data_IF_148221230021
#
_entry.id   IF_148221230021
#
_cell.length_a   1.000
_cell.length_b   1.000
_cell.length_c   1.000
_cell.angle_alpha   90.00
_cell.angle_beta   90.00
_cell.angle_gamma   90.00
#
_symmetry.space_group_name_H-M   'P 1'
#
loop_
_entity.id
_entity.type
_entity.pdbx_description
1 polymer ?
#
# COMPACT_ATOMS: atom_id res chain seq x y z
N UNK A 1 3.62 -34.32 15.49
CA UNK A 1 3.62 -34.12 14.46
C UNK A 1 3.13 -32.67 14.48
N UNK A 2 3.45 -31.74 14.29
CA UNK A 2 3.28 -30.36 14.38
C UNK A 2 2.13 -29.74 13.49
N UNK A 3 0.71 -29.73 13.39
CA UNK A 3 -0.12 -29.12 12.76
C UNK A 3 0.13 -27.91 11.95
N UNK A 4 0.23 -27.95 10.37
CA UNK A 4 0.65 -27.04 9.44
C UNK A 4 -0.72 -26.06 9.47
N UNK A 5 -0.89 -25.16 9.53
CA UNK A 5 -2.11 -23.77 9.04
C UNK A 5 -1.81 -22.93 8.12
N UNK A 6 -2.66 -22.36 7.08
CA UNK A 6 -2.53 -21.37 6.32
C UNK A 6 -2.78 -20.06 6.47
N UNK A 7 -3.26 -20.50 8.00
CA UNK A 7 -4.21 -19.11 8.44
C UNK A 7 -3.41 -17.91 9.28
N UNK A 8 -3.10 -16.85 8.94
CA UNK A 8 -2.09 -15.63 9.10
C UNK A 8 -3.13 -15.58 10.56
N UNK A 9 -2.47 -14.17 11.83
CA UNK A 9 -3.24 -14.26 12.82
C UNK A 9 -3.26 -12.75 11.96
N UNK A 10 -5.05 -12.37 12.12
CA UNK A 10 -5.36 -11.36 12.32
C UNK A 10 -5.38 -10.56 13.35
N UNK A 11 -5.90 -9.11 13.27
CA UNK A 11 -6.28 -8.13 14.74
C UNK A 11 -6.74 -8.40 15.90
N UNK A 12 -8.54 -9.25 14.63
CA UNK A 12 -9.20 -9.88 15.57
C UNK A 12 -8.72 -11.20 16.36
N UNK A 13 -7.85 -11.23 16.36
CA UNK A 13 -7.37 -12.76 16.47
C UNK A 13 -6.39 -12.39 17.71
N UNK A 14 -5.93 -11.20 17.96
CA UNK A 14 -5.10 -10.76 19.15
C UNK A 14 -5.73 -10.81 20.54
N UNK A 15 -5.56 -11.28 21.69
CA UNK A 15 -6.20 -11.14 22.83
C UNK A 15 -5.15 -11.17 23.45
N UNK A 16 -5.55 -10.60 24.82
CA UNK A 16 -4.28 -10.79 26.24
C UNK A 16 -3.54 -11.71 26.06
N UNK A 17 -4.39 -13.21 25.97
CA UNK A 17 -3.42 -14.40 26.14
C UNK A 17 -2.37 -14.79 24.96
N UNK A 18 -2.51 -13.81 23.68
CA UNK A 18 -1.48 -13.81 23.40
C UNK A 18 -0.13 -13.24 23.58
N UNK A 19 -0.80 -11.63 23.84
CA UNK A 19 0.07 -10.61 24.45
C UNK A 19 0.79 -11.19 25.72
N UNK A 20 0.11 -11.93 26.49
CA UNK A 20 0.99 -12.24 27.76
C UNK A 20 2.22 -13.72 27.16
N UNK A 21 2.08 -14.49 26.38
CA UNK A 21 2.83 -15.70 26.15
C UNK A 21 4.00 -15.18 25.09
N UNK A 22 3.61 -13.86 24.34
CA UNK A 22 4.68 -13.23 23.57
C UNK A 22 5.83 -12.70 25.31
N UNK A 23 5.43 -11.69 25.59
CA UNK A 23 6.43 -11.21 27.17
C UNK A 23 6.59 -12.65 27.97
N UNK A 24 5.83 -13.71 28.20
CA UNK A 24 6.96 -14.78 28.52
C UNK A 24 7.87 -15.38 27.25
N UNK A 25 7.97 -15.28 26.17
CA UNK A 25 9.07 -15.89 25.61
C UNK A 25 10.17 -14.90 25.23
N UNK A 26 9.52 -13.65 25.41
CA UNK A 26 10.51 -12.36 25.49
C UNK A 26 11.63 -12.40 26.96
N UNK A 27 10.84 -12.69 28.12
CA UNK A 27 11.36 -12.93 29.39
C UNK A 27 12.45 -14.28 29.14
N UNK A 28 12.18 -15.29 28.42
CA UNK A 28 12.92 -16.82 28.51
C UNK A 28 13.89 -15.94 27.18
N UNK A 29 13.87 -15.13 25.86
CA UNK A 29 14.71 -15.27 24.95
C UNK A 29 16.00 -14.29 25.56
N UNK A 30 15.63 -13.55 26.92
CA UNK A 30 16.56 -12.69 27.57
C UNK A 30 17.17 -13.57 28.73
N UNK A 31 17.02 -14.24 29.50
CA UNK A 31 17.45 -15.30 30.19
C UNK A 31 18.30 -16.26 29.10
N UNK A 32 18.32 -16.68 27.61
CA UNK A 32 18.67 -17.30 26.94
C UNK A 32 20.55 -16.51 26.83
N UNK A 33 20.03 -15.44 26.29
CA UNK A 33 20.97 -14.44 25.63
C UNK A 33 21.59 -13.89 26.36
N UNK A 34 21.54 -13.95 28.16
CA UNK A 34 22.32 -13.16 29.01
C UNK A 34 22.90 -14.19 29.19
N UNK A 35 22.63 -15.81 29.50
CA UNK A 35 23.73 -16.65 29.96
C UNK A 35 24.77 -16.76 29.04
N UNK A 36 24.92 -16.39 27.63
CA UNK A 36 25.55 -16.15 26.15
C UNK A 36 26.37 -15.50 25.85
N UNK A 37 26.16 -14.20 26.94
CA UNK A 37 26.80 -12.74 26.95
C UNK A 37 26.54 -12.23 25.57
N UNK A 38 25.08 -12.48 24.85
CA UNK A 38 24.43 -11.49 23.90
C UNK A 38 23.72 -10.61 24.36
N UNK A 39 23.76 -9.40 24.29
CA UNK A 39 23.29 -8.02 25.06
C UNK A 39 22.29 -7.11 24.06
N UNK A 40 22.15 -7.45 22.67
CA UNK A 40 21.66 -7.01 21.51
C UNK A 40 19.97 -6.54 22.24
N UNK A 41 19.28 -7.50 22.74
CA UNK A 41 18.48 -7.49 23.13
C UNK A 41 17.66 -7.19 24.34
N UNK A 42 18.55 -7.02 25.06
CA UNK A 42 18.10 -5.79 26.07
C UNK A 42 17.72 -4.35 25.47
N UNK A 43 18.52 -3.31 24.84
CA UNK A 43 18.25 -2.57 24.00
C UNK A 43 17.42 -2.64 23.37
N UNK A 44 17.33 -3.68 22.86
CA UNK A 44 15.92 -3.76 21.90
C UNK A 44 14.73 -3.57 22.83
N UNK A 45 14.66 -4.36 24.02
CA UNK A 45 13.70 -4.30 24.67
C UNK A 45 13.33 -3.04 25.27
N UNK A 46 14.53 -2.26 25.70
CA UNK A 46 14.36 -0.93 26.64
C UNK A 46 13.54 0.01 25.52
N UNK A 47 13.60 0.14 24.35
CA UNK A 47 13.44 1.08 23.27
C UNK A 47 12.09 0.80 23.19
N UNK A 48 11.20 -1.00 22.93
CA UNK A 48 9.97 -1.21 22.39
C UNK A 48 9.17 -1.21 23.74
N UNK A 49 9.80 -1.34 25.09
CA UNK A 49 8.74 -1.22 26.58
C UNK A 49 8.97 0.17 26.63
N UNK A 50 9.89 1.22 26.20
CA UNK A 50 9.46 2.81 26.18
C UNK A 50 8.43 3.14 25.68
N UNK A 51 8.31 2.57 24.47
CA UNK A 51 6.87 2.96 23.46
C UNK A 51 5.58 2.36 24.15
N UNK A 52 5.58 1.28 24.31
CA UNK A 52 4.90 0.06 25.11
C UNK A 52 4.03 1.28 26.28
N UNK A 53 5.37 1.75 27.14
CA UNK A 53 4.81 2.92 28.52
C UNK A 53 4.50 3.92 27.66
N UNK A 54 4.50 4.52 27.06
CA UNK A 54 4.18 6.01 26.52
C UNK A 54 2.56 5.89 26.34
N UNK A 55 2.55 4.59 24.84
CA UNK A 55 1.15 4.48 24.94
C UNK A 55 0.55 4.36 26.43
N UNK A 56 0.81 3.73 27.35
CA UNK A 56 -0.40 3.35 28.38
C UNK A 56 -0.29 4.27 29.36
N UNK A 57 1.02 5.21 29.51
CA UNK A 57 0.77 6.21 30.49
C UNK A 57 0.48 7.93 29.95
N UNK A 58 0.86 8.13 28.57
CA UNK A 58 0.57 9.28 27.55
C UNK A 58 1.57 9.86 28.40
N UNK A 59 2.82 9.68 28.04
CA UNK A 59 4.55 9.84 28.24
C UNK A 59 5.12 9.86 27.44
N UNK A 60 6.24 10.63 27.15
CA UNK A 60 7.03 10.10 25.98
C UNK A 60 8.51 10.17 26.34
N UNK A 61 8.96 8.86 26.81
CA UNK A 61 10.20 8.41 27.11
C UNK A 61 11.20 8.35 26.00
N UNK A 62 12.03 8.98 26.22
CA UNK A 62 13.13 8.98 25.17
C UNK A 62 13.96 7.88 25.60
N UNK A 63 15.12 6.91 24.96
CA UNK A 63 15.80 6.34 25.11
C UNK A 63 17.59 6.55 25.56
N UNK A 64 17.73 7.04 26.29
CA UNK A 64 19.25 7.51 26.83
C UNK A 64 19.97 6.83 26.18
N UNK A 65 20.54 5.56 25.80
CA UNK A 65 21.54 4.90 24.92
C UNK A 65 21.52 5.46 23.43
N UNK A 66 20.36 5.88 22.90
CA UNK A 66 20.41 6.85 22.10
C UNK A 66 20.54 8.62 21.96
N UNK A 67 20.53 9.18 23.17
CA UNK A 67 20.84 10.16 23.10
C UNK A 67 22.36 10.55 23.38
N UNK A 68 22.90 9.33 24.20
CA UNK A 68 24.33 9.65 24.59
C UNK A 68 25.78 8.63 24.52
N UNK A 69 26.20 9.66 24.02
CA UNK A 69 28.09 9.05 23.82
C UNK A 69 28.63 9.37 24.70
N UNK A 70 28.38 8.27 26.36
CA UNK A 70 29.13 8.80 27.30
C UNK A 70 28.96 7.72 28.24
N UNK A 71 30.02 6.98 29.18
CA UNK A 71 30.31 6.31 30.56
C UNK A 71 29.74 6.69 31.57
N UNK A 72 28.07 7.08 32.06
CA UNK A 72 27.33 7.33 32.92
C UNK A 72 25.65 7.13 32.52
N UNK A 73 25.28 6.21 31.82
CA UNK A 73 24.05 5.76 32.17
C UNK A 73 23.05 5.48 33.33
N UNK A 74 22.79 6.71 34.11
CA UNK A 74 21.89 5.92 35.31
C UNK A 74 20.69 5.15 35.39
N UNK A 75 20.10 5.52 34.18
CA UNK A 75 18.32 4.56 34.12
C UNK A 75 18.35 4.94 32.10
N UNK A 76 17.20 4.07 31.48
CA UNK A 76 17.33 3.96 30.20
C UNK A 76 16.86 4.75 29.58
N UNK A 77 15.32 5.07 30.13
CA UNK A 77 14.24 5.93 29.23
C UNK A 77 13.80 7.04 30.35
N UNK A 78 13.62 8.23 29.37
CA UNK A 78 13.98 9.70 29.81
C UNK A 78 12.15 10.13 29.54
N UNK A 79 11.39 10.88 30.87
CA UNK A 79 11.00 12.12 29.78
C UNK A 79 10.93 13.52 30.44
N UNK A 80 11.95 14.18 30.18
CA UNK A 80 11.91 15.32 30.72
C UNK A 80 10.97 16.36 31.28
N UNK A 81 9.79 16.59 30.16
CA UNK A 81 8.25 17.17 30.21
C UNK A 81 7.66 16.89 31.54
N UNK A 82 7.22 15.22 31.53
CA UNK A 82 6.96 14.80 32.75
C UNK A 82 7.32 14.29 34.16
N UNK A 83 8.65 14.60 33.69
CA UNK A 83 10.19 14.49 34.85
C UNK A 83 10.04 13.14 35.78
N UNK A 84 10.14 11.77 34.89
CA UNK A 84 10.68 10.50 34.72
C UNK A 84 10.79 9.72 34.09
N UNK A 85 11.82 8.84 34.79
CA UNK A 85 12.53 7.95 34.11
C UNK A 85 12.57 6.68 34.43
N UNK A 86 12.42 5.47 33.93
CA UNK A 86 12.45 4.08 34.15
C UNK A 86 13.71 3.76 33.97
N UNK A 87 14.02 2.79 34.77
CA UNK A 87 14.67 1.47 34.59
C UNK A 87 14.37 0.35 33.89
N UNK A 88 14.80 0.09 32.45
CA UNK A 88 13.96 -1.34 32.31
C UNK A 88 15.48 -2.19 31.95
N UNK A 89 14.92 -3.75 32.90
CA UNK A 89 15.59 -4.58 33.32
C UNK A 89 15.33 -5.96 34.01
N UNK A 90 16.24 -7.18 33.21
CA UNK A 90 15.68 -8.50 33.59
C UNK A 90 16.17 -8.60 35.06
N UNK A 91 17.20 -8.02 35.87
CA UNK A 91 17.47 -7.84 37.09
C UNK A 91 16.80 -7.84 37.84
N UNK A 92 16.22 -8.63 38.73
CA UNK A 92 14.73 -7.81 40.04
C UNK A 92 16.39 -7.84 41.82
N UNK A 93 17.42 -7.82 41.49
CA UNK A 93 17.71 -8.31 43.09
C UNK A 93 17.60 -7.20 43.55
N UNK A 94 17.31 -6.87 44.75
CA UNK A 94 17.36 -5.54 45.55
C UNK A 94 18.48 -4.54 45.37
N UNK A 95 19.64 -5.58 45.52
CA UNK A 95 21.45 -4.55 45.19
C UNK A 95 21.54 -4.12 43.64
N UNK A 96 20.43 -4.60 43.25
CA UNK A 96 20.64 -3.90 41.54
C UNK A 96 19.45 -2.66 41.74
N UNK A 97 18.76 -2.53 42.21
CA UNK A 97 17.75 -1.44 42.83
C UNK A 97 18.07 -0.31 43.03
N UNK A 98 18.72 -0.81 44.34
CA UNK A 98 19.70 0.39 45.43
C UNK A 98 20.59 1.12 44.49
N UNK A 99 21.55 -0.23 43.52
CA UNK A 99 22.73 0.69 43.05
C UNK A 99 22.53 1.39 41.76
N UNK A 100 21.21 1.09 41.13
CA UNK A 100 20.30 2.32 40.25
C UNK A 100 19.84 3.43 40.81
N UNK A 101 19.50 3.23 42.10
CA UNK A 101 18.88 4.33 42.74
C UNK A 101 19.99 5.19 42.96
N UNK A 102 21.12 4.44 43.56
CA UNK A 102 22.52 5.74 44.46
C UNK A 102 22.94 6.26 42.93
N UNK A 103 23.21 5.43 41.99
CA UNK A 103 23.61 6.21 40.49
C UNK A 103 23.03 7.09 40.27
N UNK A 104 21.05 7.12 40.23
CA UNK A 104 20.32 8.41 39.91
C UNK A 104 21.25 9.55 40.86
N UNK A 105 21.01 8.96 42.02
CA UNK A 105 21.24 10.38 43.10
C UNK A 105 22.37 11.12 43.00
N UNK A 106 23.73 9.98 42.45
CA UNK A 106 24.97 10.50 41.87
C UNK A 106 25.10 11.58 40.70
N UNK A 107 24.06 10.92 39.93
CA UNK A 107 24.06 11.79 38.63
C UNK A 107 23.70 13.43 38.61
N UNK A 108 23.99 14.19 37.62
CA UNK A 108 23.07 15.00 37.72
C UNK A 108 21.79 14.92 37.09
N UNK A 109 21.60 13.82 36.75
CA UNK A 109 19.73 14.27 36.50
C UNK A 109 18.75 14.20 37.37
N UNK A 110 18.68 13.88 38.60
CA UNK A 110 17.88 14.28 39.56
C UNK A 110 17.53 15.57 39.57
N UNK A 111 18.03 16.18 38.98
CA UNK A 111 17.48 17.70 39.03
C UNK A 111 16.73 18.11 37.86
N UNK A 112 16.25 16.99 36.92
CA UNK A 112 15.56 17.11 35.53
C UNK A 112 14.46 16.01 35.74
N UNK A 113 14.65 15.17 36.84
CA UNK A 113 13.90 14.24 37.17
C UNK A 113 13.05 14.22 38.59
N UNK A 114 12.04 13.60 38.69
CA UNK A 114 11.96 13.61 39.95
C UNK A 114 11.12 12.27 40.43
N UNK A 115 10.89 11.43 39.64
CA UNK A 115 10.09 9.98 39.97
C UNK A 115 10.91 8.99 38.67
N UNK A 116 11.42 7.63 39.98
CA UNK A 116 12.07 7.01 38.97
C UNK A 116 11.15 5.49 39.12
N UNK A 117 11.13 4.57 38.40
CA UNK A 117 10.80 3.84 38.09
C UNK A 117 11.40 2.43 37.59
N UNK A 118 10.59 1.35 37.63
CA UNK A 118 11.62 0.33 37.07
C UNK A 118 10.40 -0.63 36.16
N UNK A 119 10.76 -1.33 34.92
CA UNK A 119 10.21 -2.30 34.30
C UNK A 119 11.01 -3.44 34.51
N UNK A 120 10.51 -4.96 35.04
CA UNK A 120 11.60 -5.82 35.43
C UNK A 120 11.01 -6.76 33.86
N UNK A 121 11.64 -7.19 33.51
CA UNK A 121 11.30 -7.58 32.49
C UNK A 121 11.13 -9.48 32.37
N UNK A 122 10.46 -9.73 33.32
CA UNK A 122 10.51 -11.04 33.62
C UNK A 122 8.55 -11.12 34.23
N UNK A 123 8.06 -12.33 34.59
CA UNK A 123 7.04 -12.68 35.34
C UNK A 123 6.78 -13.08 36.90
N UNK A 124 7.80 -13.30 37.82
CA UNK A 124 8.13 -13.66 38.91
C UNK A 124 7.62 -12.19 39.51
N UNK A 125 6.94 -13.04 40.98
CA UNK A 125 6.35 -12.10 41.75
C UNK A 125 7.73 -11.41 42.68
N UNK A 126 7.93 -10.12 42.80
CA UNK A 126 8.66 -9.53 43.39
C UNK A 126 8.71 -9.32 44.98
N UNK A 127 9.20 -9.87 45.89
CA UNK A 127 9.30 -9.59 47.19
C UNK A 127 10.63 -9.05 47.80
N UNK A 128 10.43 -7.68 48.50
CA UNK A 128 11.80 -7.07 48.90
C UNK A 128 11.71 -7.12 49.94
N UNK A 129 12.77 -8.18 50.71
CA UNK A 129 12.87 -7.62 52.23
C UNK A 129 13.03 -6.40 52.60
N UNK A 130 12.85 -5.50 53.56
CA UNK A 130 13.27 -4.30 54.02
C UNK A 130 12.40 -3.01 53.99
N UNK A 131 13.02 -1.66 54.12
CA UNK A 131 12.00 -0.73 54.16
C UNK A 131 11.82 -0.45 52.49
N UNK A 132 10.37 -0.59 52.60
CA UNK A 132 9.78 -0.20 51.21
C UNK A 132 9.85 1.56 50.42
N UNK A 133 10.16 2.30 51.48
CA UNK A 133 10.13 3.65 50.31
C UNK A 133 11.65 4.39 50.78
N UNK A 134 12.19 4.44 50.07
CA UNK A 134 13.40 5.61 49.93
C UNK A 134 13.42 6.72 49.78
N UNK A 135 14.42 7.78 50.02
CA UNK A 135 14.12 9.21 49.49
C UNK A 135 15.40 9.27 48.49
N UNK A 136 14.60 9.90 47.23
CA UNK A 136 15.33 10.40 45.86
C UNK A 136 15.73 11.35 46.02
N UNK A 137 17.08 11.97 45.67
CA UNK A 137 17.84 13.32 45.65
C UNK A 137 17.05 14.42 45.15
N UNK A 138 15.64 14.09 44.20
CA UNK A 138 14.85 14.68 43.60
C UNK A 138 13.79 15.24 44.35
N UNK A 139 14.01 14.73 45.64
CA UNK A 139 13.17 15.20 47.09
C UNK A 139 11.70 14.30 47.25
N UNK A 140 11.42 13.50 45.99
CA UNK A 140 10.58 12.43 46.07
C UNK A 140 10.60 11.12 46.66
N UNK A 141 9.69 10.39 47.04
CA UNK A 141 9.48 8.87 47.34
C UNK A 141 9.95 8.01 46.62
N UNK A 142 10.54 6.97 46.35
CA UNK A 142 10.82 5.54 45.68
C UNK A 142 9.97 4.86 46.58
N UNK A 143 8.83 4.03 46.12
CA UNK A 143 8.57 2.84 46.21
C UNK A 143 8.63 1.30 45.86
N UNK A 144 9.36 0.12 46.54
CA UNK A 144 9.53 -1.03 45.58
C UNK A 144 8.05 -1.48 45.44
N UNK A 145 7.26 -1.37 46.05
CA UNK A 145 5.72 -2.13 46.11
C UNK A 145 4.99 -1.03 44.55
N UNK A 146 5.12 0.44 44.29
CA UNK A 146 4.08 1.05 43.90
C UNK A 146 5.29 1.37 42.26
N UNK A 147 6.59 1.65 42.71
CA UNK A 147 7.23 2.41 41.46
C UNK A 147 8.03 0.96 40.98
N UNK A 148 8.12 -0.24 40.97
CA UNK A 148 8.43 -1.07 40.76
C UNK A 148 7.11 -2.30 39.57
N UNK A 149 7.24 -2.12 38.56
CA UNK A 149 6.37 -3.17 37.76
C UNK A 149 6.79 -4.49 36.82
N UNK A 150 6.56 -4.94 37.02
CA UNK A 150 6.72 -6.52 35.99
C UNK A 150 5.96 -6.87 34.72
N UNK A 151 6.20 -7.96 34.03
CA UNK A 151 5.11 -8.12 33.12
C UNK A 151 3.43 -8.46 33.70
N UNK A 152 3.59 -9.12 34.85
CA UNK A 152 2.34 -9.32 35.45
C UNK A 152 1.31 -8.11 35.83
N UNK A 153 2.12 -7.53 36.22
CA UNK A 153 1.78 -6.05 36.78
C UNK A 153 1.37 -5.43 35.20
N UNK A 154 2.06 -5.17 34.26
CA UNK A 154 2.42 -4.69 32.49
C UNK A 154 0.72 -5.61 32.36
N UNK A 155 0.23 -6.41 32.05
CA UNK A 155 -0.41 -7.01 31.68
C UNK A 155 -1.70 -5.93 31.80
N UNK A 156 -1.56 -6.33 33.58
CA UNK A 156 -3.04 -5.41 34.23
C UNK A 156 -3.05 -4.03 33.70
N UNK A 157 -2.06 -3.49 33.40
CA UNK A 157 -2.19 -2.14 33.28
C UNK A 157 -2.98 -2.39 31.28
N UNK A 158 -2.74 -2.99 30.17
CA UNK A 158 -2.83 -3.21 29.35
C UNK A 158 -4.39 -3.63 29.52
N UNK A 159 -4.42 -4.17 30.09
CA UNK A 159 -6.25 -5.56 30.35
C UNK A 159 -6.81 -3.94 30.32
N UNK A 160 -6.70 -2.90 31.38
CA UNK A 160 -7.44 -1.94 32.08
C UNK A 160 -7.39 -0.67 31.01
N UNK A 161 -6.87 -0.58 30.19
CA UNK A 161 -6.54 0.42 29.18
C UNK A 161 -7.26 0.18 27.72
N UNK A 162 -7.26 -1.09 27.84
CA UNK A 162 -7.81 -2.18 26.61
C UNK A 162 -9.86 -1.63 26.61
N UNK A 163 -9.64 -1.99 27.86
CA UNK A 163 -11.31 -1.86 28.49
C UNK A 163 -11.47 -0.03 27.83
N UNK A 164 -11.12 0.95 27.78
CA UNK A 164 -11.21 2.20 27.64
C UNK A 164 -11.09 2.22 26.49
N UNK A 165 -9.70 2.01 25.80
CA UNK A 165 -9.37 2.68 24.15
C UNK A 165 -9.59 1.26 23.48
N UNK A 166 -9.97 1.22 22.41
CA UNK A 166 -10.13 0.31 21.06
C UNK A 166 -8.74 0.20 20.61
N UNK A 167 -8.66 -1.28 20.27
CA UNK A 167 -7.43 -1.92 19.59
C UNK A 167 -5.99 -1.54 20.64
N UNK A 168 -5.87 -1.27 21.60
CA UNK A 168 -4.98 -0.76 21.97
C UNK A 168 -4.33 -2.01 22.51
N UNK A 169 -4.51 -3.11 22.52
CA UNK A 169 -4.03 -4.96 22.77
C UNK A 169 -3.44 -5.16 21.69
N UNK A 170 -3.94 -4.43 20.57
CA UNK A 170 -3.12 -5.00 18.63
C UNK A 170 -2.10 -3.74 18.88
N UNK A 171 -1.96 -2.43 19.32
CA UNK A 171 -1.10 -1.67 19.28
C UNK A 171 -0.23 -2.20 20.20
N UNK A 172 -0.28 -2.89 21.39
CA UNK A 172 0.94 -3.65 22.22
C UNK A 172 1.33 -4.56 21.17
N UNK A 173 0.81 -5.55 21.09
CA UNK A 173 1.28 -6.28 20.29
C UNK A 173 1.94 -6.14 19.29
N UNK A 174 1.78 -5.25 18.63
CA UNK A 174 2.69 -4.54 17.37
C UNK A 174 3.96 -4.40 17.62
N UNK A 175 3.71 -3.11 19.05
CA UNK A 175 4.77 -3.11 20.03
C UNK A 175 6.06 -4.56 19.93
N UNK A 176 5.47 -5.22 20.70
CA UNK A 176 6.11 -6.58 21.40
C UNK A 176 6.60 -7.61 19.82
N UNK A 177 6.12 -7.45 18.77
CA UNK A 177 6.41 -8.08 17.80
C UNK A 177 7.50 -7.72 16.90
N UNK A 178 8.13 -6.07 17.21
CA UNK A 178 8.94 -5.65 16.83
C UNK A 178 10.57 -6.41 17.46
N UNK A 179 10.16 -6.94 18.54
CA UNK A 179 11.67 -7.97 18.65
C UNK A 179 11.65 -8.71 18.15
N UNK A 180 10.91 -9.36 17.58
CA UNK A 180 11.13 -10.86 16.95
C UNK A 180 11.33 -10.26 15.74
N UNK A 181 11.25 -9.24 14.27
CA UNK A 181 10.53 -8.82 13.21
C UNK A 181 12.34 -7.76 13.23
N UNK A 182 12.18 -7.05 13.56
CA UNK A 182 13.01 -5.88 13.65
C UNK A 182 14.26 -6.01 13.70
N UNK A 183 14.78 -6.83 15.14
CA UNK A 183 16.34 -7.12 15.39
C UNK A 183 17.11 -5.72 15.29
N UNK A 184 18.24 -5.79 15.57
CA UNK A 184 19.34 -4.56 16.05
C UNK A 184 20.78 -4.68 14.86
N UNK A 185 20.05 -3.86 13.27
CA UNK A 185 21.58 -4.09 12.67
C UNK A 185 22.04 -3.02 12.21
N UNK A 186 22.00 -1.69 12.90
CA UNK A 186 22.64 -0.48 12.62
C UNK A 186 22.59 0.04 14.75
N UNK A 187 23.27 0.99 14.45
CA UNK A 187 23.62 1.64 15.70
C UNK A 187 22.18 2.92 16.10
N UNK A 188 21.38 3.02 15.01
CA UNK A 188 19.94 3.95 15.07
C UNK A 188 18.82 2.96 16.11
N UNK A 189 17.93 3.99 16.39
CA UNK A 189 16.86 3.56 16.82
C UNK A 189 16.08 2.48 16.33
N UNK A 190 15.72 1.67 16.80
CA UNK A 190 15.01 0.60 16.12
C UNK A 190 12.97 0.94 15.73
N UNK A 191 12.92 1.82 16.70
CA UNK A 191 11.35 2.00 16.87
C UNK A 191 11.61 3.51 15.86
N UNK A 192 12.36 4.28 15.63
CA UNK A 192 12.70 5.52 14.46
C UNK A 192 12.04 5.24 13.27
N UNK A 193 12.96 3.70 12.86
CA UNK A 193 13.32 3.34 11.85
C UNK A 193 11.96 2.86 11.30
N UNK A 194 10.83 1.63 12.50
CA UNK A 194 9.91 1.65 12.56
C UNK A 194 8.57 2.46 12.20
N UNK A 195 9.01 3.55 12.55
CA UNK A 195 7.77 4.48 12.46
C UNK A 195 8.05 5.30 11.07
N UNK A 196 9.51 5.09 10.40
CA UNK A 196 10.24 5.75 9.24
C UNK A 196 8.93 4.72 8.39
N UNK A 197 8.91 3.44 8.55
CA UNK A 197 8.27 2.58 7.56
C UNK A 197 6.37 2.69 7.68
N UNK A 198 6.08 2.84 8.97
CA UNK A 198 4.89 3.09 9.34
C UNK A 198 4.47 4.55 8.42
N UNK A 199 4.98 4.93 8.00
CA UNK A 199 4.56 5.86 7.22
C UNK A 199 3.20 6.18 6.28
N UNK A 200 1.97 6.81 5.83
CA UNK A 200 1.37 6.74 5.17
C UNK A 200 1.04 8.06 4.21
N UNK A 201 1.27 7.99 3.23
CA UNK A 201 1.70 8.91 1.83
C UNK A 201 1.08 8.99 0.48
N UNK A 202 0.03 9.85 0.55
CA UNK A 202 -0.62 9.49 -1.04
C UNK A 202 -0.43 11.19 -1.24
N UNK A 203 0.30 11.09 -2.48
CA UNK A 203 0.92 12.42 -3.20
C UNK A 203 0.28 11.81 -4.81
N UNK A 204 -0.43 12.87 -5.41
CA UNK A 204 -0.65 13.23 -7.00
C UNK A 204 0.41 13.94 -7.55
N UNK A 205 1.34 12.88 -8.42
CA UNK A 205 2.57 13.49 -9.16
C UNK A 205 2.29 13.65 -10.95
N UNK A 206 1.54 14.30 -11.41
CA UNK A 206 1.52 14.57 -12.54
C UNK A 206 0.58 13.54 -13.17
N UNK A 207 1.40 12.33 -14.21
CA UNK A 207 0.70 11.42 -14.55
C UNK A 207 0.16 10.28 -13.91
N UNK A 208 1.05 10.10 -12.33
CA UNK A 208 0.78 9.53 -11.87
C UNK A 208 0.54 9.77 -10.18
N UNK A 209 -0.12 8.31 -9.33
CA UNK A 209 0.13 8.74 -8.12
C UNK A 209 0.74 7.97 -6.90
N UNK A 210 1.36 8.53 -6.54
CA UNK A 210 2.84 7.99 -5.37
C UNK A 210 1.64 7.10 -4.27
N UNK A 211 1.97 6.42 -3.85
CA UNK A 211 1.10 5.28 -2.94
C UNK A 211 2.33 4.81 -1.86
N UNK A 212 2.43 5.04 -0.12
CA UNK A 212 2.86 4.13 0.18
C UNK A 212 2.17 4.13 1.42
N UNK A 213 1.97 2.71 2.01
CA UNK A 213 1.69 2.79 3.22
C UNK A 213 2.77 1.45 3.99
N UNK A 214 2.71 1.49 5.53
CA UNK A 214 3.32 0.68 5.68
C UNK A 214 2.64 0.25 7.25
N UNK A 215 3.02 -0.80 7.72
CA UNK A 215 2.82 -1.49 9.17
C UNK A 215 3.62 -2.20 9.51
N UNK A 216 4.36 -1.72 10.73
CA UNK A 216 5.43 -2.11 11.51
C UNK A 216 6.96 -2.18 10.51
N UNK A 217 7.46 -3.23 10.16
CA UNK A 217 8.39 -3.68 9.57
C UNK A 217 8.63 -3.44 8.41
N UNK A 218 7.37 -3.72 7.59
CA UNK A 218 6.89 -3.37 6.27
C UNK A 218 6.13 -2.24 5.69
N UNK A 219 6.29 -2.03 4.61
CA UNK A 219 6.22 -1.06 3.77
C UNK A 219 6.00 -1.18 2.50
N UNK A 220 4.95 -0.85 1.96
CA UNK A 220 4.46 -0.81 0.36
C UNK A 220 4.44 0.50 -0.38
N UNK A 221 5.30 0.60 -1.54
CA UNK A 221 5.42 1.96 -1.96
C UNK A 221 4.63 1.35 -3.40
N UNK A 222 3.82 2.64 -4.35
CA UNK A 222 3.47 2.10 -5.78
C UNK A 222 3.31 3.51 -6.22
N UNK A 223 3.62 3.19 -7.52
CA UNK A 223 3.10 4.54 -8.74
C UNK A 223 2.08 3.53 -9.40
N UNK A 224 1.00 4.34 -8.86
CA UNK A 224 -0.30 4.18 -9.61
C UNK A 224 -0.88 5.14 -10.77
N UNK A 225 -0.73 4.75 -11.94
CA UNK A 225 -1.27 5.47 -13.38
C UNK A 225 -2.43 6.19 -13.06
N UNK A 226 -2.30 7.87 -13.53
CA UNK A 226 -3.42 8.49 -13.19
C UNK A 226 -4.23 8.40 -14.85
N UNK A 227 -3.08 7.72 -15.97
CA UNK A 227 -3.50 7.77 -16.89
C UNK A 227 -3.54 6.79 -17.44
N UNK A 228 -4.20 6.63 -19.04
CA UNK A 228 -4.46 5.11 -19.54
C UNK A 228 -3.14 4.52 -20.08
N UNK A 229 -2.20 5.10 -20.29
CA UNK A 229 -0.88 5.23 -20.96
C UNK A 229 -0.06 4.30 -20.02
N UNK A 230 0.12 4.52 -18.53
CA UNK A 230 0.43 4.18 -17.39
C UNK A 230 0.24 2.87 -17.13
N UNK A 231 1.07 2.41 -16.34
CA UNK A 231 1.54 1.00 -15.88
C UNK A 231 1.76 1.00 -13.91
N UNK A 232 0.93 0.65 -13.71
CA UNK A 232 1.20 0.09 -11.93
C UNK A 232 2.52 -0.65 -11.60
N UNK A 233 3.03 0.02 -10.72
CA UNK A 233 4.60 -0.39 -10.51
C UNK A 233 4.54 -0.75 -8.68
N UNK A 234 5.28 -0.94 -8.06
CA UNK A 234 4.99 -1.65 -6.46
C UNK A 234 5.94 -2.19 -6.28
N UNK A 235 6.36 -1.51 -5.07
CA UNK A 235 8.16 -2.01 -4.35
C UNK A 235 7.88 -2.24 -2.57
N UNK A 236 7.69 -3.68 -2.24
CA UNK A 236 7.60 -3.91 -1.02
C UNK A 236 9.21 -3.97 0.11
N UNK A 237 8.87 -3.28 0.85
CA UNK A 237 10.34 -2.89 1.57
C UNK A 237 9.75 -3.55 2.81
N UNK A 238 10.98 -5.14 3.26
CA UNK A 238 11.12 -5.56 4.71
C UNK A 238 11.81 -5.22 5.27
N UNK A 239 11.57 -5.12 6.66
CA UNK A 239 13.53 -4.82 7.41
C UNK A 239 13.02 -6.90 8.43
N UNK A 240 14.18 -7.13 8.68
CA UNK A 240 14.06 -8.56 9.47
C UNK A 240 15.46 -7.57 10.51
N UNK A 241 15.67 -8.78 11.62
CA UNK A 241 16.76 -8.68 12.77
C UNK A 241 18.29 -8.75 11.90
N UNK A 242 18.08 -10.04 10.37
CA UNK A 242 19.08 -9.95 10.03
C UNK A 242 19.57 -9.33 8.54
N UNK A 243 18.56 -8.49 7.95
CA UNK A 243 18.27 -8.25 6.96
C UNK A 243 18.26 -6.73 7.12
N UNK A 244 19.06 -5.55 6.47
CA UNK A 244 19.02 -3.98 6.95
C UNK A 244 18.09 -3.93 6.09
N UNK A 245 17.33 -4.58 5.12
CA UNK A 245 16.56 -3.84 3.49
C UNK A 245 15.90 -4.90 3.22
N UNK A 246 15.16 -5.89 2.74
CA UNK A 246 14.98 -6.82 1.11
C UNK A 246 13.99 -5.84 0.63
N UNK A 247 14.56 -5.10 -0.83
CA UNK A 247 13.42 -4.65 -1.58
C UNK A 247 12.90 -5.45 -2.62
N UNK A 248 11.66 -5.52 -3.50
CA UNK A 248 11.34 -6.43 -3.69
C UNK A 248 10.31 -5.76 -4.83
N UNK A 249 10.44 -5.86 -6.32
CA UNK A 249 9.74 -4.85 -7.08
C UNK A 249 8.95 -5.98 -7.74
N UNK A 250 7.67 -5.22 -7.75
CA UNK A 250 6.27 -6.05 -8.81
C UNK A 250 6.13 -4.99 -10.12
N UNK A 251 5.58 -5.30 -11.26
CA UNK A 251 4.91 -5.08 -11.99
C UNK A 251 3.40 -5.09 -12.63
N UNK A 252 2.49 -4.52 -13.46
CA UNK A 252 1.76 -4.18 -13.09
C UNK A 252 0.68 -6.15 -13.30
N UNK A 253 1.46 -6.66 -14.51
CA UNK A 253 1.00 -8.28 -14.92
C UNK A 253 1.38 -9.09 -13.28
N UNK A 254 1.78 -9.04 -12.41
CA UNK A 254 2.42 -9.71 -11.35
C UNK A 254 1.39 -9.38 -10.76
N UNK A 255 1.08 -7.94 -10.27
CA UNK A 255 0.26 -7.39 -9.50
C UNK A 255 -1.40 -8.18 -9.16
N UNK A 256 -1.40 -8.12 -11.04
CA UNK A 256 -3.32 -8.22 -11.41
C UNK A 256 -3.51 -9.85 -11.07
N UNK A 257 -2.54 -10.51 -11.56
CA UNK A 257 -2.55 -11.96 -11.43
C UNK A 257 -2.31 -12.59 -10.18
N UNK A 258 -1.43 -11.81 -9.51
CA UNK A 258 -1.03 -13.12 -8.08
C UNK A 258 -1.14 -12.27 -6.98
N UNK A 259 -1.34 -11.01 -6.45
CA UNK A 259 -0.84 -10.73 -5.51
C UNK A 259 -2.84 -9.58 -5.45
N UNK A 260 -3.39 -9.12 -6.54
CA UNK A 260 -4.96 -8.28 -6.43
C UNK A 260 -5.79 -9.23 -6.20
N UNK A 261 -6.18 -10.84 -5.61
CA UNK A 261 -6.52 -11.54 -5.92
C UNK A 261 -6.99 -11.93 -4.38
N UNK A 262 -8.00 -12.64 -3.91
CA UNK A 262 -8.24 -12.93 -2.04
C UNK A 262 -7.31 -13.95 -1.61
N UNK A 263 -7.80 -13.27 -0.15
CA UNK A 263 -6.74 -14.14 0.87
C UNK A 263 -6.34 -15.78 0.91
N UNK A 264 -7.33 -16.69 0.43
CA UNK A 264 -7.13 -17.78 0.04
C UNK A 264 -6.38 -18.33 -0.80
N UNK A 265 -6.51 -17.18 -2.79
CA UNK A 265 -5.39 -17.05 -3.53
C UNK A 265 -4.21 -16.85 -3.26
N UNK A 266 -4.54 -15.60 -2.44
CA UNK A 266 -2.97 -15.35 -1.87
C UNK A 266 -1.80 -16.39 -1.16
N UNK A 267 -2.51 -16.82 -0.51
CA UNK A 267 -1.97 -17.74 0.65
C UNK A 267 -1.60 -18.87 0.10
N UNK A 268 -2.12 -19.81 -1.13
CA UNK A 268 -2.20 -20.57 -1.89
C UNK A 268 -0.71 -20.20 -3.13
N UNK A 269 -1.24 -19.04 -3.89
CA UNK A 269 0.01 -19.26 -4.45
C UNK A 269 1.37 -18.48 -4.23
N UNK A 270 1.44 -17.98 -2.93
CA UNK A 270 2.67 -17.15 -1.93
C UNK A 270 2.91 -18.69 -1.23
N UNK A 271 2.40 -19.77 -1.32
CA UNK A 271 2.68 -21.04 -0.44
C UNK A 271 3.42 -20.57 0.96
N UNK A 272 1.81 -19.86 1.52
CA UNK A 272 2.11 -19.08 2.62
C UNK A 272 1.60 -20.30 3.70
N UNK A 273 2.22 -20.27 5.14
CA UNK A 273 1.90 -21.60 5.80
C UNK A 273 3.10 -21.11 7.19
N UNK A 274 2.24 -21.73 8.21
CA UNK A 274 2.83 -21.87 9.80
C UNK A 274 2.75 -23.47 10.39
N UNK A 275 3.50 -23.21 11.26
CA UNK A 275 2.98 -24.32 12.15
C UNK A 275 2.05 -23.77 13.69
N UNK A 276 0.93 -24.62 13.85
CA UNK A 276 0.09 -24.16 14.57
C UNK A 276 0.50 -22.98 16.44
N UNK A 277 1.36 -24.39 16.25
CA UNK A 277 2.33 -24.05 17.79
C UNK A 277 3.22 -22.83 17.78
N UNK A 278 3.52 -22.49 16.56
CA UNK A 278 4.24 -21.18 16.12
C UNK A 278 3.65 -20.07 15.81
N UNK A 279 4.08 -19.08 15.85
CA UNK A 279 3.92 -17.53 15.43
C UNK A 279 4.75 -17.00 14.24
N UNK A 280 5.81 -17.89 13.94
CA UNK A 280 6.42 -17.45 12.64
C UNK A 280 5.85 -18.38 11.87
N UNK A 281 5.42 -17.60 10.35
CA UNK A 281 4.54 -17.73 9.15
C UNK A 281 6.05 -17.44 7.76
N UNK A 282 6.19 -18.34 7.27
CA UNK A 282 6.71 -18.77 5.59
C UNK A 282 6.07 -18.28 4.91
N UNK A 283 6.52 -17.46 4.03
CA UNK A 283 5.60 -16.78 2.96
C UNK A 283 7.03 -17.09 1.37
N UNK A 284 6.16 -17.28 0.61
CA UNK A 284 7.00 -16.77 -0.85
C UNK A 284 6.13 -15.67 -2.07
N UNK A 285 7.37 -14.88 -1.87
CA UNK A 285 7.41 -13.55 -2.69
C UNK A 285 8.09 -13.95 -3.51
N UNK A 286 7.59 -14.10 -4.69
CA UNK A 286 8.45 -14.07 -5.97
C UNK A 286 9.02 -15.22 -6.02
N UNK A 287 10.59 -14.91 -5.97
CA UNK A 287 11.71 -16.32 -5.66
C UNK A 287 12.23 -16.21 -4.93
N UNK A 288 11.98 -15.91 -3.60
CA UNK A 288 12.63 -15.59 -2.49
C UNK A 288 11.20 -15.79 -1.58
N UNK A 289 11.92 -17.15 0.03
CA UNK A 289 11.04 -17.43 0.87
C UNK A 289 11.61 -16.44 2.14
N UNK A 290 10.43 -16.14 2.59
CA UNK A 290 10.74 -15.17 4.13
C UNK A 290 10.16 -16.03 4.77
N UNK A 291 10.39 -16.02 5.70
CA UNK A 291 9.97 -16.41 7.51
C UNK A 291 9.41 -14.42 8.08
N UNK A 292 7.89 -14.22 8.72
CA UNK A 292 7.80 -13.27 9.53
C UNK A 292 7.15 -14.00 10.03
N UNK A 293 6.81 -13.14 11.38
CA UNK A 293 6.00 -13.19 11.98
C UNK A 293 4.07 -13.06 11.31
N UNK A 294 3.42 -14.09 11.75
CA UNK A 294 2.25 -14.72 10.75
C UNK A 294 1.09 -13.15 11.12
N UNK A 295 1.16 -12.17 12.04
CA UNK A 295 0.54 -11.19 11.95
C UNK A 295 1.23 -10.10 10.87
N UNK A 296 2.42 -10.26 10.88
CA UNK A 296 3.06 -9.21 10.06
C UNK A 296 2.73 -9.60 8.57
N UNK A 297 2.80 -11.35 8.22
CA UNK A 297 2.34 -11.45 7.04
C UNK A 297 1.34 -11.60 7.00
N UNK A 298 0.27 -11.14 7.99
CA UNK A 298 -1.03 -11.00 7.74
C UNK A 298 -1.50 -9.23 6.81
N UNK A 299 -0.71 -8.60 7.30
CA UNK A 299 -0.13 -7.16 7.03
C UNK A 299 0.47 -6.81 5.31
N UNK A 300 1.21 -7.78 5.24
CA UNK A 300 1.81 -7.86 3.51
C UNK A 300 0.48 -8.14 3.04
N UNK A 301 -0.78 -8.98 3.19
CA UNK A 301 -1.77 -9.32 2.41
C UNK A 301 -2.10 -8.04 2.48
N UNK A 302 -2.93 -7.71 3.63
CA UNK A 302 -3.46 -6.18 3.57
C UNK A 302 -3.03 -4.87 2.79
N UNK A 303 -2.16 -4.54 2.87
CA UNK A 303 -1.34 -3.81 1.78
C UNK A 303 -1.39 -3.64 0.52
N UNK A 304 -1.63 -5.50 -0.08
CA UNK A 304 -1.82 -5.47 -1.53
C UNK A 304 -3.26 -5.44 -1.71
N UNK A 305 -3.80 -5.49 -0.57
CA UNK A 305 -5.62 -5.47 -1.03
C UNK A 305 -6.24 -3.90 -0.84
N UNK A 306 -5.14 -3.28 0.10
CA UNK A 306 -5.80 -1.45 -0.01
C UNK A 306 -4.87 -0.91 -1.39
N UNK A 307 -4.34 -1.59 -1.74
CA UNK A 307 -2.99 -1.00 -2.80
C UNK A 307 -4.75 -1.89 -4.25
N UNK A 308 -4.72 -2.60 -4.27
CA UNK A 308 -6.06 -3.34 -5.19
C UNK A 308 -6.73 -2.29 -5.42
N UNK A 309 -7.67 -1.82 -4.13
CA UNK A 309 -8.67 -0.71 -4.15
C UNK A 309 -8.39 0.31 -4.69
N UNK A 310 -7.54 1.04 -4.14
CA UNK A 310 -6.85 2.16 -4.92
C UNK A 310 -6.60 2.15 -6.53
N UNK A 311 -6.03 1.00 -6.82
CA UNK A 311 -6.13 1.38 -7.97
C UNK A 311 -7.44 0.89 -9.01
N UNK A 312 -8.07 -0.03 -8.46
CA UNK A 312 -9.31 0.13 -9.43
C UNK A 312 -10.29 1.46 -9.25
N UNK A 313 -10.06 2.18 -8.29
CA UNK A 313 -10.81 3.23 -7.87
C UNK A 313 -10.09 4.26 -8.90
N UNK A 314 -8.96 4.46 -9.11
CA UNK A 314 -8.31 5.10 -10.31
C UNK A 314 -8.52 4.68 -11.65
N UNK A 315 -8.60 3.45 -11.56
CA UNK A 315 -8.99 2.78 -12.72
C UNK A 315 -10.26 2.99 -13.34
N UNK A 316 -11.65 2.97 -12.37
CA UNK A 316 -12.45 3.37 -12.64
C UNK A 316 -13.00 4.77 -13.49
N UNK A 317 -12.28 5.63 -12.78
CA UNK A 317 -11.74 7.28 -13.12
C UNK A 317 -11.60 7.54 -14.63
N UNK A 318 -10.53 6.90 -14.63
CA UNK A 318 -10.23 6.69 -16.15
C UNK A 318 -11.03 6.06 -17.18
N UNK A 319 -11.63 5.22 -16.73
CA UNK A 319 -12.39 4.39 -17.48
C UNK A 319 -13.51 5.45 -18.06
N UNK A 320 -14.24 6.26 -16.92
CA UNK A 320 -15.21 6.93 -17.35
C UNK A 320 -15.16 8.07 -17.74
N UNK A 321 -13.23 8.73 -17.26
CA UNK A 321 -13.21 9.84 -18.41
C UNK A 321 -13.25 9.42 -19.72
N UNK A 322 -13.00 8.43 -20.45
CA UNK A 322 -12.48 7.74 -21.82
C UNK A 322 -14.06 7.65 -22.32
N UNK A 323 -14.85 6.88 -21.43
CA UNK A 323 -16.06 6.58 -21.65
C UNK A 323 -16.00 4.72 -22.41
N UNK A 324 -15.44 4.15 -21.53
CA UNK A 324 -15.29 2.88 -21.93
C UNK A 324 -15.80 1.87 -20.99
N UNK A 325 -16.60 2.34 -20.00
CA UNK A 325 -17.21 1.54 -18.87
C UNK A 325 -18.10 0.24 -19.54
N UNK A 326 -17.08 -0.70 -19.13
CA UNK A 326 -18.19 -1.97 -19.61
C UNK A 326 -17.51 -2.52 -20.98
N UNK A 327 -16.23 -1.67 -21.53
CA UNK A 327 -16.12 -2.58 -22.92
C UNK A 327 -15.05 -3.28 -22.08
N UNK A 328 -14.23 -4.65 -23.49
CA UNK A 328 -13.58 -5.02 -23.39
C UNK A 328 -12.09 -4.41 -23.89
N UNK A 329 -11.38 -4.22 -23.14
CA UNK A 329 -9.95 -3.73 -23.87
C UNK A 329 -9.04 -5.25 -24.11
N UNK A 330 -8.31 -4.87 -25.48
CA UNK A 330 -7.48 -5.71 -26.08
C UNK A 330 -6.29 -4.72 -26.67
N UNK A 331 -4.88 -5.04 -25.85
CA UNK A 331 -4.15 -4.40 -25.87
C UNK A 331 -4.12 -2.36 -25.41
N UNK A 332 -4.13 -1.56 -26.63
CA UNK A 332 -4.39 -0.12 -26.23
C UNK A 332 -5.82 0.08 -27.20
N UNK A 333 -6.18 -1.24 -27.69
CA UNK A 333 -8.10 -0.69 -28.01
C UNK A 333 -9.39 -1.23 -27.28
N UNK A 334 -10.56 -0.69 -27.70
CA UNK A 334 -11.29 -1.34 -26.78
C UNK A 334 -12.56 -1.58 -27.49
N UNK A 335 -13.00 -2.69 -27.45
CA UNK A 335 -14.41 -3.79 -28.45
C UNK A 335 -15.60 -2.25 -27.97
N UNK A 336 -15.96 -2.04 -29.63
CA UNK A 336 -17.46 -1.33 -29.07
C UNK A 336 -18.60 -2.17 -29.50
N UNK A 337 -18.24 -2.69 -30.87
CA UNK A 337 -19.25 -3.74 -31.36
C UNK A 337 -19.03 -4.54 -32.37
N UNK A 338 -19.83 -5.64 -32.50
CA UNK A 338 -19.32 -6.22 -33.93
C UNK A 338 -20.31 -5.61 -35.27
N UNK A 339 -19.84 -5.95 -36.13
CA UNK A 339 -20.35 -5.00 -37.77
C UNK A 339 -20.37 -6.24 -38.88
N UNK A 340 -20.96 -6.34 -39.51
CA UNK A 340 -21.02 -6.98 -41.13
C UNK A 340 -20.16 -6.49 -41.92
N UNK A 341 -18.65 -7.22 -42.82
CA UNK A 341 -18.29 -6.78 -43.37
C UNK A 341 -18.17 -5.69 -44.75
N UNK A 342 -19.50 -5.85 -44.92
CA UNK A 342 -20.32 -4.99 -45.68
C UNK A 342 -20.92 -3.46 -45.23
N UNK A 343 -21.43 -3.92 -44.14
CA UNK A 343 -20.79 -2.32 -43.14
C UNK A 343 -19.92 -1.68 -43.30
N UNK A 344 -18.97 -2.31 -43.13
CA UNK A 344 -17.44 -1.39 -43.16
C UNK A 344 -16.92 -1.09 -44.37
N UNK A 345 -17.13 -2.13 -45.39
CA UNK A 345 -16.81 -1.29 -46.73
C UNK A 345 -17.41 -0.02 -47.04
N UNK A 346 -19.04 -0.33 -47.02
CA UNK A 346 -19.79 1.18 -46.91
C UNK A 346 -19.52 2.25 -46.30
N UNK A 347 -19.02 1.99 -44.68
CA UNK A 347 -18.31 2.95 -44.33
C UNK A 347 -17.35 3.73 -44.43
N UNK A 348 -15.54 2.77 -45.01
CA UNK A 348 -14.91 3.52 -46.03
C UNK A 348 -15.31 3.79 -47.03
N UNK A 349 -16.41 3.56 -48.04
CA UNK A 349 -16.41 4.44 -49.02
C UNK A 349 -17.06 5.65 -49.31
N UNK A 350 -18.20 5.84 -47.79
CA UNK A 350 -18.55 7.20 -47.73
C UNK A 350 -17.27 7.84 -47.17
N UNK A 351 -16.64 7.46 -45.90
CA UNK A 351 -15.56 8.53 -45.47
C UNK A 351 -14.86 8.87 -46.68
N UNK A 352 -14.55 7.92 -47.59
CA UNK A 352 -13.35 8.60 -48.63
C UNK A 352 -14.02 9.37 -49.89
N UNK A 353 -15.17 9.05 -50.24
CA UNK A 353 -15.99 10.10 -51.52
C UNK A 353 -16.96 10.82 -51.29
N UNK A 354 -17.21 11.14 -50.31
CA UNK A 354 -17.92 12.10 -50.25
C UNK A 354 -17.28 13.15 -49.93
N UNK A 355 -18.01 14.45 -50.78
CA UNK A 355 -18.16 16.02 -50.46
C UNK A 355 -17.49 16.96 -49.31
N UNK A 356 -16.45 16.84 -48.75
CA UNK A 356 -15.38 17.21 -48.18
C UNK A 356 -15.37 19.34 -47.80
N UNK A 357 -16.16 19.74 -49.14
CA UNK A 357 -15.95 21.27 -49.31
C UNK A 357 -17.61 21.91 -48.84
N UNK A 358 -18.42 21.08 -48.91
CA UNK A 358 -19.73 21.84 -48.47
C UNK A 358 -19.81 21.86 -47.00
N UNK A 359 -20.01 23.48 -47.50
CA UNK A 359 -20.83 24.32 -46.56
C UNK A 359 -22.29 24.24 -46.06
N UNK A 360 -22.46 23.53 -45.07
CA UNK A 360 -24.27 23.52 -44.61
C UNK A 360 -24.67 22.35 -43.37
N UNK A 361 -25.60 21.68 -43.44
CA UNK A 361 -26.31 20.58 -43.16
C UNK A 361 -25.21 19.40 -42.91
N UNK A 362 -24.64 19.27 -43.68
CA UNK A 362 -23.37 17.91 -43.64
C UNK A 362 -21.93 18.25 -43.17
N UNK A 363 -21.68 19.48 -42.53
CA UNK A 363 -20.31 19.46 -41.70
C UNK A 363 -20.21 18.76 -40.90
N UNK A 364 -21.13 17.77 -40.35
CA UNK A 364 -21.30 16.93 -39.12
C UNK A 364 -20.37 15.63 -39.78
N UNK A 365 -20.06 15.49 -41.13
CA UNK A 365 -19.60 14.68 -41.87
C UNK A 365 -17.83 14.71 -41.99
N UNK A 366 -17.23 15.81 -42.15
CA UNK A 366 -16.24 16.55 -42.46
C UNK A 366 -14.61 15.99 -41.32
N UNK A 367 -15.00 14.44 -41.18
CA UNK A 367 -15.06 14.28 -40.03
C UNK A 367 -13.53 12.87 -40.28
N UNK A 368 -13.64 12.33 -40.92
CA UNK A 368 -12.72 11.38 -41.57
C UNK A 368 -11.35 11.70 -42.12
N UNK A 369 -10.61 11.27 -41.56
CA UNK A 369 -8.86 11.25 -42.35
C UNK A 369 -8.92 10.10 -42.95
N UNK A 370 -8.38 10.12 -44.11
CA UNK A 370 -8.39 9.16 -44.58
C UNK A 370 -7.04 8.67 -44.70
N UNK A 371 -6.49 8.15 -43.72
CA UNK A 371 -5.27 7.35 -43.48
C UNK A 371 -4.65 6.57 -44.46
N UNK A 372 -5.56 6.16 -45.60
CA UNK A 372 -4.68 4.91 -46.71
C UNK A 372 -5.43 3.23 -46.15
N UNK A 373 -5.48 3.52 -45.10
CA UNK A 373 -5.95 1.91 -44.21
C UNK A 373 -7.07 1.39 -44.75
N UNK A 374 -7.06 0.03 -45.36
CA UNK A 374 -8.86 -0.75 -45.06
C UNK A 374 -9.22 -1.23 -44.06
N UNK A 375 -8.15 -1.10 -42.86
CA UNK A 375 -9.10 -1.50 -41.73
C UNK A 375 -9.06 -0.95 -40.57
N UNK A 376 -9.03 0.50 -40.85
CA UNK A 376 -8.87 1.71 -39.83
C UNK A 376 -9.13 2.81 -40.19
N UNK A 377 -9.86 4.12 -39.43
CA UNK A 377 -10.22 5.32 -39.91
C UNK A 377 -10.15 6.03 -38.48
N UNK A 378 -9.25 7.52 -38.78
CA UNK A 378 -9.32 8.14 -38.23
C UNK A 378 -10.13 9.44 -37.82
N UNK A 379 -11.08 9.64 -36.89
CA UNK A 379 -12.20 10.56 -36.83
C UNK A 379 -11.21 12.18 -36.71
N UNK A 380 -10.63 12.77 -37.75
CA UNK A 380 -10.44 14.26 -37.44
C UNK A 380 -10.99 15.24 -37.99
N UNK A 381 -11.43 16.59 -37.74
CA UNK A 381 -11.52 17.29 -38.74
C UNK A 381 -10.83 17.53 -39.37
N UNK A 382 -11.49 17.83 -40.87
CA UNK A 382 -10.60 17.64 -42.01
C UNK A 382 -9.47 19.11 -42.18
N UNK A 383 -8.78 19.12 -42.59
CA UNK A 383 -7.63 19.98 -42.29
C UNK A 383 -7.77 21.38 -43.29
N UNK A 384 -8.79 21.09 -44.09
CA UNK A 384 -9.34 21.94 -45.00
C UNK A 384 -10.82 22.54 -44.71
N UNK A 385 -11.24 21.99 -43.61
CA UNK A 385 -12.35 22.56 -43.24
C UNK A 385 -12.62 23.77 -41.78
N UNK A 386 -13.31 24.52 -41.62
CA UNK A 386 -13.92 25.56 -40.60
C UNK A 386 -13.64 25.43 -39.22
N UNK A 387 -14.02 23.27 -38.84
CA UNK A 387 -13.57 23.08 -37.27
C UNK A 387 -12.18 22.81 -37.95
N UNK A 388 -11.34 23.31 -36.45
CA UNK A 388 -9.87 22.89 -36.02
C UNK A 388 -10.32 21.72 -35.12
N UNK A 389 -9.92 20.92 -35.20
CA UNK A 389 -9.71 19.69 -33.90
C UNK A 389 -8.42 18.76 -34.41
N UNK A 390 -7.19 18.57 -33.23
CA UNK A 390 -6.37 17.39 -33.31
C UNK A 390 -7.52 15.99 -33.37
N UNK A 391 -6.88 15.07 -33.53
CA UNK A 391 -7.04 13.39 -33.64
C UNK A 391 -8.27 13.06 -32.71
N UNK A 392 -9.38 13.30 -33.46
CA UNK A 392 -10.54 12.47 -32.89
C UNK A 392 -10.65 10.79 -32.40
N UNK A 393 -11.49 10.08 -32.26
CA UNK A 393 -11.12 8.73 -31.88
C UNK A 393 -10.75 8.38 -33.25
N UNK A 394 -9.64 6.93 -32.97
CA UNK A 394 -9.46 5.88 -33.81
C UNK A 394 -10.18 4.93 -33.97
N UNK A 395 -10.87 4.60 -35.30
CA UNK A 395 -11.86 3.49 -35.15
C UNK A 395 -10.86 2.37 -36.31
N UNK A 396 -10.58 1.12 -35.85
CA UNK A 396 -10.25 0.08 -36.22
C UNK A 396 -11.20 -1.57 -36.45
N UNK A 397 -11.12 -1.88 -37.56
CA UNK A 397 -11.58 -3.39 -37.51
C UNK A 397 -10.99 -4.51 -37.78
N UNK A 398 -11.40 -5.75 -37.07
CA UNK A 398 -10.55 -7.05 -37.24
C UNK A 398 -11.55 -8.05 -37.28
N UNK A 399 -11.03 -9.10 -38.23
CA UNK A 399 -11.81 -10.43 -37.86
C UNK A 399 -12.55 -10.84 -36.92
N UNK A 400 -13.66 -11.44 -36.79
CA UNK A 400 -14.16 -11.84 -35.23
C UNK A 400 -14.36 -13.40 -36.32
N UNK A 401 -13.79 -14.19 -34.77
CA UNK A 401 -13.14 -15.51 -34.89
C UNK A 401 -14.65 -16.47 -35.23
N UNK A 402 -15.85 -15.81 -34.78
CA UNK A 402 -16.79 -16.73 -34.38
C UNK A 402 -17.95 -16.14 -35.84
N UNK A 403 -17.91 -15.12 -36.61
CA UNK A 403 -19.10 -14.98 -37.36
C UNK A 403 -18.22 -14.73 -38.90
N UNK A 404 -19.11 -15.96 -39.88
CA UNK A 404 -18.65 -15.57 -41.43
C UNK A 404 -19.25 -14.14 -41.26
N UNK A 405 -18.14 -13.42 -42.65
CA UNK A 405 -18.16 -12.00 -42.74
C UNK A 405 -18.57 -11.15 -41.04
N UNK A 406 -18.20 -10.94 -40.50
CA UNK A 406 -18.16 -10.24 -39.03
C UNK A 406 -17.05 -9.63 -38.69
N UNK A 407 -16.74 -8.17 -38.48
CA UNK A 407 -15.94 -8.12 -38.12
C UNK A 407 -16.45 -6.62 -37.12
N UNK A 408 -14.89 -6.94 -36.22
CA UNK A 408 -15.08 -6.78 -34.29
C UNK A 408 -14.53 -5.07 -34.79
N UNK A 409 -15.59 -3.82 -34.61
CA UNK A 409 -14.84 -2.38 -34.63
C UNK A 409 -14.80 -2.11 -32.93
N UNK A 410 -13.49 -1.82 -33.17
CA UNK A 410 -12.12 -1.19 -31.82
C UNK A 410 -12.42 -0.26 -31.81
N UNK A 411 -11.87 0.91 -30.86
CA UNK A 411 -11.85 2.35 -30.05
C UNK A 411 -10.67 2.24 -29.71
N UNK A 412 -9.54 3.60 -30.24
CA UNK A 412 -8.85 4.16 -29.71
C UNK A 412 -8.79 5.27 -29.11
N UNK A 413 -8.11 5.54 -28.13
CA UNK A 413 -8.30 7.43 -27.74
C UNK A 413 -7.43 8.17 -28.41
N UNK A 414 -8.02 9.17 -28.65
CA UNK A 414 -7.73 10.10 -29.86
C UNK A 414 -6.38 11.46 -29.28
N UNK A 415 -5.99 12.14 -29.68
CA UNK A 415 -4.85 12.94 -29.25
C UNK A 415 -4.62 14.31 -29.57
N UNK A 416 -4.26 15.36 -28.55
CA UNK A 416 -4.41 16.86 -28.78
C UNK A 416 -2.80 17.20 -28.59
N UNK A 417 -2.26 17.70 -29.26
CA UNK A 417 -0.69 17.92 -29.05
C UNK A 417 -0.83 19.45 -28.00
N UNK A 418 -0.20 19.77 -26.92
CA UNK A 418 0.05 20.15 -25.63
C UNK A 418 -1.02 19.88 -24.80
N UNK A 419 -1.46 18.96 -24.87
CA UNK A 419 -2.23 19.02 -24.00
C UNK A 419 -2.10 17.28 -23.19
N UNK A 420 -2.84 17.02 -21.83
CA UNK A 420 -2.40 15.60 -21.15
C UNK A 420 -3.00 14.79 -22.10
N UNK A 421 -2.88 13.65 -21.82
CA UNK A 421 -3.26 12.35 -22.48
C UNK A 421 -4.81 12.14 -22.36
N UNK A 422 -5.10 12.61 -20.89
CA UNK A 422 -5.85 12.41 -20.39
C UNK A 422 -7.73 13.40 -20.37
N UNK A 423 -6.86 14.55 -20.95
CA UNK A 423 -7.60 16.28 -20.98
C UNK A 423 -8.62 15.92 -22.09
N UNK A 424 -9.11 16.82 -22.05
CA UNK A 424 -10.54 16.73 -23.29
C UNK A 424 -11.33 15.93 -24.44
N UNK A 425 -11.90 14.58 -23.21
CA UNK A 425 -12.88 13.93 -23.76
C UNK A 425 -14.16 14.11 -23.65
N UNK A 426 -14.42 15.25 -24.04
CA UNK A 426 -15.79 16.07 -23.90
C UNK A 426 -16.45 16.21 -25.20
N UNK A 427 -16.50 14.84 -26.61
CA UNK A 427 -17.18 14.61 -27.05
C UNK A 427 -16.76 16.23 -28.35
N UNK A 428 -16.39 16.52 -28.10
CA UNK A 428 -16.04 18.07 -29.06
C UNK A 428 -14.81 18.06 -29.53
N UNK A 429 -13.66 17.88 -28.30
CA UNK A 429 -11.78 17.61 -28.96
C UNK A 429 -11.52 16.49 -28.92
N UNK A 430 -12.16 15.41 -28.21
CA UNK A 430 -11.73 14.07 -27.78
C UNK A 430 -12.90 13.48 -27.94
N UNK A 431 -13.73 12.36 -28.94
CA UNK A 431 -14.80 11.68 -28.57
C UNK A 431 -14.34 10.66 -27.51
N UNK A 432 -15.56 10.31 -26.53
CA UNK A 432 -15.63 9.15 -25.93
C UNK A 432 -16.01 7.70 -26.59
N UNK A 433 -15.44 6.60 -25.91
CA UNK A 433 -15.77 5.52 -26.74
C UNK A 433 -17.43 5.45 -26.85
N UNK A 434 -18.02 5.35 -25.86
CA UNK A 434 -19.55 5.34 -25.79
C UNK A 434 -19.89 6.16 -26.04
N UNK A 435 -19.91 7.38 -26.65
CA UNK A 435 -20.23 8.52 -27.73
C UNK A 435 -19.68 8.12 -29.02
N UNK A 436 -18.51 7.63 -29.65
CA UNK A 436 -18.54 6.81 -30.46
C UNK A 436 -19.58 5.62 -30.89
N UNK A 437 -19.39 5.17 -30.11
CA UNK A 437 -20.47 3.88 -30.62
C UNK A 437 -21.37 3.90 -30.57
N UNK A 438 -22.24 5.23 -30.18
CA UNK A 438 -24.16 5.55 -30.26
C UNK A 438 -23.85 6.07 -31.61
N UNK A 439 -22.43 7.06 -32.30
CA UNK A 439 -22.53 7.79 -33.06
C UNK A 439 -22.26 6.79 -34.08
N UNK A 440 -21.84 5.64 -34.15
CA UNK A 440 -21.38 4.97 -35.21
C UNK A 440 -23.03 4.26 -35.55
N UNK A 441 -23.26 3.74 -34.52
CA UNK A 441 -24.75 3.12 -34.57
C UNK A 441 -25.81 3.38 -34.90
N UNK A 442 -25.92 4.67 -34.85
CA UNK A 442 -27.38 5.77 -34.94
C UNK A 442 -27.64 6.71 -36.13
N UNK A 443 -26.24 7.16 -36.70
CA UNK A 443 -25.85 7.80 -37.54
C UNK A 443 -25.10 7.56 -38.59
N UNK A 444 -23.73 6.88 -38.52
CA UNK A 444 -22.68 6.24 -39.58
C UNK A 444 -23.66 5.47 -40.75
N UNK A 445 -23.80 4.48 -39.73
CA UNK A 445 -23.95 3.12 -40.34
C UNK A 445 -25.41 3.37 -41.54
N UNK A 446 -26.29 3.95 -41.27
CA UNK A 446 -27.50 4.42 -42.27
C UNK A 446 -26.94 5.68 -43.07
N UNK A 447 -26.47 6.17 -43.05
CA UNK A 447 -25.55 7.37 -43.77
C UNK A 447 -24.50 6.63 -44.74
N UNK A 448 -23.71 6.22 -44.35
CA UNK A 448 -23.02 4.90 -45.21
C UNK A 448 -23.66 4.05 -46.43
N UNK A 449 -24.42 3.65 -45.99
CA UNK A 449 -25.34 2.55 -46.02
C UNK A 449 -26.43 3.60 -47.66
N UNK A 450 -26.92 4.07 -46.91
CA UNK A 450 -27.39 5.09 -48.42
C UNK A 450 -26.97 5.75 -49.29
N UNK A 451 -25.36 6.25 -49.07
CA UNK A 451 -24.73 6.97 -50.23
C UNK A 451 -24.20 5.88 -50.57
N UNK A 452 -23.61 4.72 -50.26
CA UNK A 452 -22.86 3.81 -50.68
C UNK A 452 -24.60 3.23 -52.09
N UNK A 453 -25.51 3.29 -51.89
CA UNK A 453 -26.34 2.50 -52.37
C UNK A 453 -26.84 3.48 -53.91
N UNK A 454 -26.61 4.92 -53.65
CA UNK A 454 -26.46 6.27 -54.37
C UNK A 454 -25.67 6.19 -55.42
N UNK A 455 -24.61 5.93 -55.19
CA UNK A 455 -23.50 6.43 -55.49
C UNK A 455 -22.11 4.64 -56.15
N UNK A 456 -22.63 3.77 -55.56
CA UNK A 456 -21.76 2.82 -55.83
C UNK A 456 -21.84 1.92 -57.39
N UNK A 457 -20.33 2.28 -58.09
CA UNK A 457 -20.68 1.76 -59.83
C UNK A 457 -20.83 3.04 -60.35
N UNK A 458 -21.50 4.23 -60.16
CA UNK A 458 -21.29 5.20 -61.31
C UNK A 458 -20.04 6.03 -61.00
N UNK A 459 -19.64 6.65 -62.19
CA UNK A 459 -18.57 7.63 -62.05
C UNK A 459 -17.76 8.72 -61.29
N UNK A 460 -16.63 8.48 -60.64
CA UNK A 460 -16.08 9.46 -59.57
C UNK A 460 -16.62 11.09 -59.62
N UNK A 461 -17.05 11.52 -60.76
CA UNK A 461 -17.30 12.50 -61.06
C UNK A 461 -19.04 12.87 -60.89
N UNK A 462 -19.66 11.75 -61.39
CA UNK A 462 -20.95 12.25 -60.57
C UNK A 462 -20.97 12.00 -58.97
N UNK A 463 -20.03 10.82 -58.61
CA UNK A 463 -19.93 10.98 -56.88
C UNK A 463 -19.85 12.38 -56.11
N UNK A 464 -18.88 13.32 -56.90
CA UNK A 464 -18.18 14.44 -56.38
C UNK A 464 -19.19 15.43 -56.62
N UNK A 465 -20.62 15.25 -57.38
CA UNK A 465 -21.30 16.86 -57.82
C UNK A 465 -22.67 16.64 -57.14
N UNK A 466 -23.07 15.49 -57.36
CA UNK A 466 -24.31 15.16 -56.57
C UNK A 466 -24.40 14.47 -55.21
N UNK A 467 -23.33 14.08 -54.77
CA UNK A 467 -23.21 13.15 -53.28
C UNK A 467 -23.74 14.12 -52.26
#
# INVERSE_FOLDING_TARGET
MCKVTRESIKDSDINIKRVENRLFEIAESIKINNKNNLTDINVICEEIFGQILNKLYDINLVSMSAEVSGNFIAVDLVDYKKRIAYQVTSRCDRNKIERTIQKFNDSELYNDIDELRFLILNSVEHNYNGADIIHLKSGKEFSYTKDIMNFNKLIGEIEKKNEIENNFIVDVYDCISMVYDSGRLKYFSIVKETESLMQNVIIDLDDTKSWIKGYGDIQLSAFIPLSYKGELSCMLQIRQHNLSGAYITFNQEMLLSDYFVSESEFETKHNVGRYEDEEEMYMQIQNIRINLNAHTAHHVYKLFEELKEEYYETRRQINSILGVEGLNKDGDKYLLMTIDTMEWEEILFFARNHDWFQDGDEIEWNIFNNNGSTNSLILSPNVYGTVRGDILAKISVYPNEFGNNKLNLYWEPGFKSNERCMDCFDNIVKWKADYTEDWIKNKLLEKAHIYYEKFNGKPLFWQRIFG
#
